data_IF_118059256466
#
_entry.id   IF_118059256466
#
_cell.length_a   1.000
_cell.length_b   1.000
_cell.length_c   1.000
_cell.angle_alpha   90.00
_cell.angle_beta   90.00
_cell.angle_gamma   90.00
#
_symmetry.space_group_name_H-M   'P 1'
#
loop_
_entity.id
_entity.type
_entity.pdbx_description
1 polymer ?
#
# COMPACT_ATOMS: atom_id res chain seq x y z
N UNK A 1 -18.23 -5.87 44.21
CA UNK A 1 -18.51 -5.62 42.94
C UNK A 1 -17.78 -3.90 42.57
N UNK A 2 -17.37 -3.22 43.92
CA UNK A 2 -16.76 -2.11 43.70
C UNK A 2 -15.36 -2.22 42.84
N UNK A 3 -14.23 -2.83 43.71
CA UNK A 3 -13.18 -2.99 42.92
C UNK A 3 -12.82 -2.96 40.90
N UNK A 4 -14.12 -4.12 40.64
CA UNK A 4 -13.96 -4.36 39.35
C UNK A 4 -14.20 -3.53 38.16
N UNK A 5 -15.07 -2.49 39.03
CA UNK A 5 -15.83 -1.04 38.45
C UNK A 5 -14.86 -0.27 38.72
N UNK A 6 -13.83 0.18 39.96
CA UNK A 6 -12.79 0.99 39.80
C UNK A 6 -11.83 1.08 38.90
N UNK A 7 -11.41 -0.04 38.86
CA UNK A 7 -10.22 -0.57 37.77
C UNK A 7 -10.51 0.02 36.34
N UNK A 8 -11.56 -0.55 35.79
CA UNK A 8 -12.50 -0.62 34.29
C UNK A 8 -12.33 0.92 34.59
N UNK A 9 -12.88 2.45 34.98
CA UNK A 9 -12.57 3.51 35.37
C UNK A 9 -11.36 4.26 34.92
N UNK A 10 -10.29 3.54 35.87
CA UNK A 10 -9.14 4.39 35.51
C UNK A 10 -8.10 3.37 34.20
N UNK A 11 -8.64 2.48 34.12
CA UNK A 11 -8.02 2.02 32.80
C UNK A 11 -8.94 2.53 31.72
N UNK A 12 -10.14 2.84 31.33
CA UNK A 12 -10.74 3.29 30.28
C UNK A 12 -10.52 5.23 29.97
N UNK A 13 -10.27 5.82 31.46
CA UNK A 13 -9.25 7.04 31.63
C UNK A 13 -8.07 7.06 30.91
N UNK A 14 -7.18 6.37 31.62
CA UNK A 14 -5.58 6.35 30.59
C UNK A 14 -5.45 5.86 29.17
N UNK A 15 -6.89 4.89 28.76
CA UNK A 15 -6.75 4.57 27.22
C UNK A 15 -7.32 5.81 26.42
N UNK A 16 -8.13 6.62 27.36
CA UNK A 16 -9.09 8.09 26.47
C UNK A 16 -7.44 8.93 26.40
N UNK A 17 -6.83 9.19 27.45
CA UNK A 17 -5.88 9.98 27.43
C UNK A 17 -4.69 9.61 26.85
N UNK A 18 -4.38 8.30 26.63
CA UNK A 18 -3.29 7.88 25.55
C UNK A 18 -3.66 8.13 24.38
N UNK A 19 -4.78 8.44 23.65
CA UNK A 19 -5.88 8.46 22.51
C UNK A 19 -6.12 9.92 22.08
N UNK A 20 -5.91 10.41 22.88
CA UNK A 20 -6.47 11.61 22.76
C UNK A 20 -4.83 12.64 22.57
N UNK A 21 -4.92 13.03 21.22
CA UNK A 21 -3.90 14.31 21.48
C UNK A 21 -5.15 15.41 20.57
N UNK A 22 -4.61 16.46 20.82
CA UNK A 22 -4.62 17.87 20.50
C UNK A 22 -4.45 17.73 18.75
N UNK A 23 -5.67 18.21 17.84
CA UNK A 23 -5.52 18.09 16.58
C UNK A 23 -6.00 19.57 16.16
N UNK A 24 -6.17 19.99 15.07
CA UNK A 24 -6.59 20.77 14.70
C UNK A 24 -8.25 20.98 14.32
N UNK A 25 -9.11 21.95 15.13
CA UNK A 25 -10.89 21.95 15.01
C UNK A 25 -11.26 21.80 13.55
N UNK A 26 -10.38 22.13 12.40
CA UNK A 26 -11.18 21.96 11.34
C UNK A 26 -11.09 21.06 10.50
N UNK A 27 -11.13 19.38 10.97
CA UNK A 27 -10.82 18.35 10.57
C UNK A 27 -12.30 17.65 10.98
N UNK A 28 -12.78 17.42 9.89
CA UNK A 28 -14.66 16.77 9.97
C UNK A 28 -14.13 15.26 10.96
N UNK A 29 -13.32 14.33 11.10
CA UNK A 29 -12.86 13.12 11.87
C UNK A 29 -11.96 13.15 12.76
N UNK A 30 -11.45 13.98 13.60
CA UNK A 30 -10.18 14.46 14.39
C UNK A 30 -10.34 12.91 15.40
N UNK A 31 -11.21 12.36 15.52
CA UNK A 31 -10.82 10.99 16.33
C UNK A 31 -10.65 10.15 15.74
N UNK A 32 -10.99 9.77 14.21
CA UNK A 32 -10.22 8.77 13.58
C UNK A 32 -8.46 9.32 13.16
N UNK A 33 -8.33 10.36 13.46
CA UNK A 33 -6.77 10.98 12.94
C UNK A 33 -6.23 10.64 14.31
N UNK A 34 -6.61 10.86 15.73
CA UNK A 34 -5.99 10.50 16.98
C UNK A 34 -6.21 9.00 17.63
N UNK A 35 -7.10 7.73 16.51
CA UNK A 35 -7.19 6.69 16.75
C UNK A 35 -6.17 6.24 16.38
N UNK A 36 -5.63 7.04 14.95
CA UNK A 36 -4.67 6.24 14.06
C UNK A 36 -3.58 6.96 14.56
N UNK A 37 -3.15 7.75 14.59
CA UNK A 37 -1.63 8.13 15.86
C UNK A 37 -1.40 7.09 16.77
N UNK A 38 -2.36 7.05 16.97
CA UNK A 38 -2.57 5.87 18.63
C UNK A 38 -2.53 4.54 18.22
N UNK A 39 -2.63 4.11 17.16
CA UNK A 39 -1.85 2.51 17.34
C UNK A 39 -1.27 2.96 16.56
N UNK A 40 -0.49 3.52 15.70
CA UNK A 40 1.13 3.65 14.98
C UNK A 40 1.85 3.57 16.40
N UNK A 41 1.54 4.70 17.47
CA UNK A 41 2.31 4.85 18.30
C UNK A 41 2.27 4.03 19.55
N UNK A 42 1.67 3.11 19.39
CA UNK A 42 1.27 1.82 20.18
C UNK A 42 1.92 0.67 19.63
N UNK A 43 2.20 0.20 18.25
CA UNK A 43 2.87 -0.41 17.84
C UNK A 43 4.76 -0.44 17.76
N UNK A 44 5.36 0.99 17.19
CA UNK A 44 6.10 1.44 18.00
C UNK A 44 6.81 1.55 18.36
N UNK A 45 5.66 1.32 20.42
CA UNK A 45 6.16 1.12 21.46
C UNK A 45 6.38 -0.15 22.03
N UNK A 46 5.68 -1.26 20.66
CA UNK A 46 5.36 -2.30 21.08
C UNK A 46 7.13 -3.12 20.37
N UNK A 47 7.69 -2.79 19.36
CA UNK A 47 8.65 -2.66 18.70
C UNK A 47 9.87 -2.40 19.66
N UNK A 48 9.77 -0.90 20.11
CA UNK A 48 10.36 -0.84 20.85
C UNK A 48 11.16 -1.52 21.95
N UNK A 49 10.12 -1.97 23.14
CA UNK A 49 10.31 -3.02 24.21
C UNK A 49 10.68 -4.54 23.45
N UNK A 50 10.28 -4.84 22.21
CA UNK A 50 10.46 -6.07 21.57
C UNK A 50 12.49 -6.54 21.67
N UNK A 51 12.80 -4.83 21.11
CA UNK A 51 14.13 -4.69 20.55
C UNK A 51 15.20 -4.53 21.93
N UNK A 52 14.35 -3.49 23.03
CA UNK A 52 15.22 -3.47 24.60
C UNK A 52 15.04 -4.76 24.76
N UNK A 53 14.32 -5.62 24.97
CA UNK A 53 14.02 -6.69 25.80
C UNK A 53 15.02 -8.13 24.78
N UNK A 54 15.56 -7.79 24.15
CA UNK A 54 16.74 -8.39 23.21
C UNK A 54 15.75 -9.59 22.52
N UNK A 55 14.66 -9.77 22.26
CA UNK A 55 13.64 -11.16 21.93
C UNK A 55 13.34 -10.20 20.52
N UNK A 56 13.90 -9.93 19.63
CA UNK A 56 13.49 -9.52 17.94
C UNK A 56 14.36 -7.87 17.33
N UNK A 57 14.21 -7.89 16.00
CA UNK A 57 15.19 -6.72 16.10
C UNK A 57 13.31 -5.41 15.30
N UNK A 58 14.26 -4.17 16.01
CA UNK A 58 12.97 -3.26 16.23
C UNK A 58 11.66 -3.49 14.18
N UNK A 59 11.96 -3.35 12.68
CA UNK A 59 11.74 -3.81 11.95
C UNK A 59 10.87 -4.93 12.25
N UNK A 60 11.32 -6.37 12.55
CA UNK A 60 10.33 -6.66 12.25
C UNK A 60 9.14 -7.82 13.11
N UNK A 61 8.75 -6.42 13.84
CA UNK A 61 7.86 -6.33 14.78
C UNK A 61 6.63 -5.27 13.51
N UNK A 62 7.13 -4.36 12.95
CA UNK A 62 6.63 -3.31 12.26
C UNK A 62 5.98 -3.80 11.36
N UNK A 63 6.95 -5.02 10.60
CA UNK A 63 6.75 -5.95 9.60
C UNK A 63 5.65 -7.04 9.91
N UNK A 64 5.41 -6.77 11.43
CA UNK A 64 3.83 -8.34 11.04
C UNK A 64 2.68 -7.15 10.32
N UNK A 65 2.57 -5.92 10.64
CA UNK A 65 1.65 -5.22 9.94
C UNK A 65 1.33 -5.64 8.49
N UNK A 66 2.26 -5.51 7.54
CA UNK A 66 2.45 -5.95 6.43
C UNK A 66 1.68 -7.53 6.18
N UNK A 67 2.54 -8.43 6.91
CA UNK A 67 1.94 -9.58 7.12
C UNK A 67 0.60 -10.08 7.52
N UNK A 68 0.10 -9.36 8.51
CA UNK A 68 -1.33 -9.85 8.81
C UNK A 68 -2.15 -9.05 7.73
N UNK A 69 -1.69 -7.79 7.20
CA UNK A 69 -2.54 -7.20 5.90
C UNK A 69 -2.74 -8.07 4.58
N UNK A 70 -1.60 -9.02 5.30
CA UNK A 70 -1.76 -9.90 3.67
C UNK A 70 -3.22 -10.63 2.80
N UNK A 71 -3.44 -10.66 1.92
CA UNK A 71 -4.81 -10.81 1.01
C UNK A 71 -4.12 -11.86 -0.19
N UNK A 72 -4.58 -13.05 -0.63
CA UNK A 72 -4.41 -13.32 -1.79
C UNK A 72 -5.31 -12.83 -2.51
N UNK A 73 -4.82 -13.58 -3.91
CA UNK A 73 -5.39 -13.30 -5.02
C UNK A 73 -6.69 -13.55 -5.54
N UNK A 74 -7.72 -12.58 -5.41
CA UNK A 74 -9.63 -13.90 -5.54
C UNK A 74 -9.75 -12.65 -6.83
N UNK A 75 -10.31 -13.24 -7.52
CA UNK A 75 -11.06 -12.66 -8.80
C UNK A 75 -12.89 -12.43 -8.02
N UNK A 76 -13.36 -11.81 -8.80
CA UNK A 76 -15.04 -10.96 -8.56
C UNK A 76 -15.42 -11.21 -9.74
N UNK A 77 -16.82 -10.75 -9.48
CA UNK A 77 -17.47 -10.46 -10.98
C UNK A 77 -16.91 -8.99 -11.55
N UNK A 78 -16.73 -8.37 -10.98
CA UNK A 78 -16.13 -7.11 -11.49
C UNK A 78 -14.56 -7.10 -11.87
N UNK A 79 -13.96 -7.71 -11.27
CA UNK A 79 -12.10 -7.39 -11.18
C UNK A 79 -11.65 -9.00 -11.29
N UNK A 80 -11.05 -9.23 -12.40
CA UNK A 80 -9.97 -10.51 -12.10
C UNK A 80 -8.62 -9.91 -11.53
N UNK A 81 -8.35 -10.71 -10.57
CA UNK A 81 -6.90 -10.83 -9.98
C UNK A 81 -6.37 -11.86 -10.08
N UNK A 82 -4.85 -11.40 -10.36
CA UNK A 82 -3.62 -12.09 -10.90
C UNK A 82 -2.62 -11.68 -10.08
N UNK A 83 -1.92 -12.45 -9.83
CA UNK A 83 -0.34 -12.26 -9.51
C UNK A 83 0.39 -13.24 -10.69
N UNK A 84 1.74 -12.22 -10.51
CA UNK A 84 2.23 -12.55 -12.46
C UNK A 84 3.64 -11.46 -12.12
N UNK A 85 4.63 -11.34 -12.80
CA UNK A 85 6.02 -10.97 -12.66
C UNK A 85 5.96 -9.79 -14.49
N UNK A 86 6.55 -8.64 -13.62
CA UNK A 86 6.99 -7.37 -15.04
C UNK A 86 8.15 -7.64 -15.29
N UNK A 87 8.97 -8.27 -16.34
CA UNK A 87 10.38 -8.11 -16.03
C UNK A 87 10.77 -8.45 -14.93
N UNK A 88 10.59 -9.71 -14.16
CA UNK A 88 11.11 -10.69 -12.71
C UNK A 88 10.81 -9.79 -11.56
N UNK A 89 10.08 -8.48 -11.74
CA UNK A 89 9.47 -7.92 -10.60
C UNK A 89 7.83 -8.51 -10.27
N UNK A 90 7.92 -9.04 -9.09
CA UNK A 90 6.61 -9.60 -8.74
C UNK A 90 5.24 -8.51 -8.74
N UNK A 91 4.27 -8.58 -9.37
CA UNK A 91 3.22 -7.36 -9.62
C UNK A 91 1.51 -8.50 -9.59
N UNK A 92 0.78 -7.42 -8.39
CA UNK A 92 -0.62 -7.69 -8.26
C UNK A 92 -1.17 -7.22 -9.52
N UNK A 93 -2.06 -8.17 -10.37
CA UNK A 93 -2.81 -7.26 -11.56
C UNK A 93 -4.49 -7.63 -11.14
N UNK A 94 -5.45 -5.90 -11.45
CA UNK A 94 -6.91 -5.96 -11.18
C UNK A 94 -6.96 -5.49 -12.76
N UNK A 95 -7.78 -6.50 -13.06
CA UNK A 95 -8.54 -6.34 -14.47
C UNK A 95 -9.82 -6.44 -14.41
N UNK A 96 -10.40 -5.09 -14.88
CA UNK A 96 -11.75 -5.45 -14.71
C UNK A 96 -12.73 -5.87 -15.74
N UNK A 97 -13.59 -6.35 -15.69
CA UNK A 97 -14.22 -7.20 -16.13
C UNK A 97 -15.32 -7.19 -16.97
N UNK A 98 -15.75 -5.48 -17.17
CA UNK A 98 -16.51 -4.37 -17.94
C UNK A 98 -16.07 -4.38 -18.88
N UNK A 99 -16.57 -4.29 -20.24
CA UNK A 99 -16.16 -2.97 -21.58
C UNK A 99 -15.43 -4.21 -22.18
N UNK A 100 -15.21 -5.22 -22.36
CA UNK A 100 -14.10 -5.92 -23.39
C UNK A 100 -13.96 -4.93 -25.04
N UNK A 101 -15.10 -4.69 -25.13
CA UNK A 101 -14.87 -3.69 -26.53
C UNK A 101 -14.43 -2.36 -26.31
N UNK A 102 -14.40 -2.35 -25.18
CA UNK A 102 -13.61 -0.46 -24.95
C UNK A 102 -12.64 -0.64 -24.41
N UNK A 103 -11.73 0.24 -25.11
CA UNK A 103 -10.33 0.77 -24.31
C UNK A 103 -10.17 0.96 -23.16
N UNK A 104 -9.76 -0.08 -22.05
CA UNK A 104 -9.50 0.15 -20.77
C UNK A 104 -8.18 1.38 -20.10
N UNK A 105 -8.34 1.95 -19.32
CA UNK A 105 -7.42 3.21 -18.70
C UNK A 105 -6.61 2.34 -17.93
N UNK A 106 -4.97 3.19 -17.64
CA UNK A 106 -4.26 1.94 -16.64
C UNK A 106 -4.03 3.06 -15.46
N UNK A 107 -3.52 1.67 -14.09
CA UNK A 107 -3.01 2.71 -13.45
C UNK A 107 -1.93 1.45 -12.71
N UNK A 108 -0.24 2.36 -12.88
CA UNK A 108 0.57 1.46 -12.22
C UNK A 108 0.54 2.35 -10.77
N UNK A 109 0.56 1.57 -9.18
CA UNK A 109 0.42 1.78 -8.10
C UNK A 109 1.56 1.27 -7.34
N UNK A 110 2.25 1.99 -6.95
CA UNK A 110 3.25 1.87 -5.88
C UNK A 110 3.19 1.98 -4.56
N UNK A 111 2.91 0.70 -3.80
CA UNK A 111 2.85 1.15 -1.93
C UNK A 111 4.02 1.79 -1.32
N UNK A 112 3.30 2.71 -0.66
CA UNK A 112 4.14 3.18 0.86
C UNK A 112 4.91 2.52 1.35
N UNK A 113 5.57 2.55 2.36
CA UNK A 113 6.19 1.71 3.62
C UNK A 113 7.40 2.45 3.62
N UNK A 114 8.10 3.84 3.52
CA UNK A 114 9.62 4.12 3.97
C UNK A 114 10.24 3.65 3.07
N UNK A 115 9.92 2.64 1.87
CA UNK A 115 11.27 1.42 1.44
C UNK A 115 11.73 0.39 1.73
N UNK A 116 11.37 0.33 2.99
CA UNK A 116 11.35 -0.98 4.07
C UNK A 116 10.45 -1.73 4.76
N UNK A 117 9.18 -1.49 4.32
CA UNK A 117 7.99 -2.26 4.66
C UNK A 117 6.86 -1.89 3.78
N UNK A 118 5.44 -2.49 3.59
CA UNK A 118 4.58 -2.64 3.00
C UNK A 118 4.60 -4.09 1.71
N UNK A 119 3.66 -4.06 0.97
CA UNK A 119 3.37 -4.95 -0.08
C UNK A 119 2.10 -4.66 -0.99
N UNK A 120 2.65 -5.32 -2.41
CA UNK A 120 1.23 -5.12 -3.33
C UNK A 120 0.10 -6.15 -3.04
N UNK A 121 0.48 -6.86 -1.92
CA UNK A 121 -0.27 -7.96 -1.85
C UNK A 121 -1.43 -7.85 -0.13
N UNK A 122 -0.88 -6.18 0.13
CA UNK A 122 -1.89 -6.08 1.49
C UNK A 122 -3.03 -5.66 0.83
N UNK A 123 -4.26 -5.64 1.66
CA UNK A 123 -5.41 -5.90 1.66
C UNK A 123 -5.84 -4.33 1.86
N UNK A 124 -5.52 -3.33 2.30
CA UNK A 124 -5.45 -1.77 2.08
C UNK A 124 -5.56 -1.93 0.99
N UNK A 125 -4.21 -1.63 -0.42
CA UNK A 125 -3.73 -1.98 -1.53
C UNK A 125 -4.66 -2.77 -2.31
N UNK A 126 -5.13 -3.70 -2.10
CA UNK A 126 -6.03 -4.22 -2.34
C UNK A 126 -7.21 -3.99 -3.49
N UNK A 127 -7.90 -3.48 -1.98
CA UNK A 127 -9.02 -2.48 -1.66
C UNK A 127 -9.05 -1.30 -2.69
N UNK A 128 -7.86 -0.70 -2.49
CA UNK A 128 -8.06 0.74 -3.28
C UNK A 128 -7.83 0.00 -4.77
N UNK A 129 -6.99 -0.87 -5.25
CA UNK A 129 -6.69 -0.92 -5.91
C UNK A 129 -8.11 -1.60 -7.11
N UNK A 130 -9.03 -2.46 -6.64
CA UNK A 130 -10.27 -2.63 -6.88
C UNK A 130 -11.14 -1.56 -7.20
N UNK A 131 -11.26 -0.93 -6.12
CA UNK A 131 -11.92 0.49 -6.52
C UNK A 131 -11.51 1.01 -7.67
N UNK A 132 -10.20 1.00 -7.50
CA UNK A 132 -9.64 1.65 -8.61
C UNK A 132 -9.96 1.47 -10.13
N UNK A 133 -9.64 0.17 -10.03
CA UNK A 133 -10.26 -1.05 -11.32
C UNK A 133 -11.89 -0.63 -11.85
N UNK A 134 -12.56 -0.94 -10.99
CA UNK A 134 -13.91 -1.03 -11.13
C UNK A 134 -14.40 0.40 -11.26
N UNK A 135 -14.05 1.41 -10.51
CA UNK A 135 -14.64 2.91 -10.81
C UNK A 135 -13.89 3.44 -11.98
N UNK A 136 -12.68 3.40 -12.41
CA UNK A 136 -12.08 4.04 -13.64
C UNK A 136 -12.15 3.13 -14.73
N UNK A 137 -12.43 2.38 -14.80
CA UNK A 137 -12.54 0.95 -15.61
C UNK A 137 -11.32 0.68 -16.52
N UNK A 138 -10.00 0.47 -15.41
CA UNK A 138 -8.65 0.67 -15.33
C UNK A 138 -8.18 -0.70 -15.06
N UNK A 139 -6.98 -1.22 -16.15
CA UNK A 139 -5.97 -2.32 -15.38
C UNK A 139 -5.19 -1.81 -14.37
N UNK A 140 -5.22 -2.39 -13.01
CA UNK A 140 -4.03 -1.59 -12.28
C UNK A 140 -3.42 -2.71 -12.10
N UNK A 141 -1.60 -2.57 -12.23
CA UNK A 141 -0.68 -2.98 -11.72
C UNK A 141 0.00 -2.36 -10.29
N UNK A 142 -0.41 -3.40 -9.23
CA UNK A 142 0.29 -3.24 -8.26
C UNK A 142 1.65 -3.51 -8.11
N UNK A 143 2.83 -2.71 -7.52
CA UNK A 143 4.20 -3.35 -8.14
C UNK A 143 4.31 -3.59 -6.45
N UNK A 144 5.23 -5.28 -6.19
CA UNK A 144 5.52 -5.45 -5.51
C UNK A 144 7.46 -5.19 -5.14
N UNK A 145 7.90 -4.33 -5.52
CA UNK A 145 9.35 -3.27 -5.00
C UNK A 145 9.91 -4.17 -4.15
N UNK A 146 11.54 -4.68 -4.44
CA UNK A 146 12.48 -5.25 -3.28
C UNK A 146 12.34 -4.01 -1.98
N UNK A 147 12.99 -4.14 -1.15
CA UNK A 147 12.52 -3.38 0.00
C UNK A 147 13.89 -3.46 0.92
N UNK A 148 14.19 -1.98 1.50
CA UNK A 148 15.18 -1.76 2.31
C UNK A 148 14.97 -2.29 3.79
N UNK A 149 15.78 -2.49 4.34
CA UNK A 149 17.14 -2.80 4.51
C UNK A 149 18.02 -3.60 3.64
N UNK A 150 17.53 -4.22 3.04
CA UNK A 150 18.04 -5.82 2.65
C UNK A 150 18.41 -5.34 1.05
N UNK A 151 17.65 -4.41 0.20
CA UNK A 151 18.34 -3.87 -1.20
C UNK A 151 18.11 -2.18 -0.97
N UNK A 152 18.96 -1.93 -1.31
CA UNK A 152 19.30 -0.15 -0.75
C UNK A 152 18.69 0.33 -1.89
N UNK A 153 18.22 1.59 -1.99
CA UNK A 153 18.90 2.55 -3.39
C UNK A 153 19.70 2.02 -3.95
N UNK A 154 19.91 1.85 -5.45
CA UNK A 154 18.48 2.87 -6.63
C UNK A 154 17.43 1.28 -6.79
N UNK A 155 17.46 -0.19 -6.00
CA UNK A 155 17.00 -1.25 -6.08
C UNK A 155 15.04 -0.77 -6.47
N UNK A 156 14.36 -0.27 -5.32
CA UNK A 156 13.22 -0.03 -5.24
C UNK A 156 12.66 1.10 -6.68
N UNK A 157 13.69 1.80 -6.84
CA UNK A 157 13.30 2.45 -8.11
C UNK A 157 13.49 1.44 -9.33
N UNK A 158 14.94 1.15 -9.37
CA UNK A 158 14.78 0.35 -10.64
C UNK A 158 14.09 -0.77 -11.01
N UNK A 159 13.56 -1.58 -10.13
CA UNK A 159 12.62 -2.22 -10.06
C UNK A 159 11.05 -1.35 -10.45
N UNK A 160 10.23 -0.48 -9.89
CA UNK A 160 9.35 -0.18 -10.40
C UNK A 160 9.70 0.59 -12.05
N UNK A 161 10.23 1.14 -12.10
CA UNK A 161 10.98 1.53 -13.27
C UNK A 161 10.86 0.68 -14.11
N UNK A 162 11.56 -0.67 -14.36
CA UNK A 162 11.51 -1.95 -15.24
C UNK A 162 9.97 -2.26 -15.09
N UNK A 163 9.18 -2.03 -14.50
CA UNK A 163 8.19 -2.67 -14.37
C UNK A 163 6.86 -1.54 -15.69
N UNK A 164 7.10 -0.36 -15.21
CA UNK A 164 6.64 0.64 -15.42
C UNK A 164 6.80 0.56 -17.58
N UNK A 165 8.27 0.58 -17.29
CA UNK A 165 9.03 0.32 -18.82
C UNK A 165 8.34 -1.08 -19.64
N UNK A 166 8.49 -2.27 -18.99
CA UNK A 166 7.93 -3.20 -19.36
C UNK A 166 5.87 -3.08 -20.14
N UNK A 167 5.12 -2.54 -18.85
CA UNK A 167 4.07 -2.51 -18.77
C UNK A 167 3.43 -1.54 -20.10
N UNK A 168 4.07 -0.31 -20.60
CA UNK A 168 4.06 0.34 -21.56
C UNK A 168 4.67 -0.09 -22.86
N UNK A 169 4.95 -1.43 -23.20
CA UNK A 169 5.50 -1.78 -24.48
C UNK A 169 4.08 -2.14 -25.37
N UNK A 170 4.20 -1.66 -26.42
CA UNK A 170 2.54 -1.97 -27.06
C UNK A 170 2.39 -3.09 -27.30
N UNK A 171 3.07 -4.20 -27.48
CA UNK A 171 2.23 -5.69 -26.94
C UNK A 171 1.39 -5.55 -25.79
N UNK A 172 2.16 -5.51 -24.60
CA UNK A 172 1.84 -5.34 -23.49
C UNK A 172 0.69 -4.71 -23.85
N UNK A 173 0.55 -3.16 -23.40
CA UNK A 173 -0.61 -2.39 -23.73
C UNK A 173 -1.93 -3.52 -24.27
N UNK A 174 -1.79 -3.76 -25.77
CA UNK A 174 -2.56 -4.59 -26.63
C UNK A 174 -3.03 -5.96 -26.07
N UNK A 175 -2.10 -6.75 -25.57
CA UNK A 175 -2.73 -7.61 -24.44
C UNK A 175 -3.92 -7.28 -23.16
N UNK A 176 -4.05 -6.23 -22.59
CA UNK A 176 -4.71 -5.94 -21.57
C UNK A 176 -5.57 -4.75 -22.28
N UNK A 177 -5.62 -4.72 -23.08
CA UNK A 177 -6.86 -3.96 -24.59
C UNK A 177 -6.34 -2.27 -23.47
N UNK A 178 -5.36 -1.91 -23.30
CA UNK A 178 -5.14 -0.43 -22.40
C UNK A 178 -4.95 0.57 -23.53
N UNK A 179 -5.80 1.67 -23.68
CA UNK A 179 -5.49 2.66 -24.25
C UNK A 179 -3.91 3.87 -23.61
N UNK A 180 -2.89 3.59 -24.73
CA UNK A 180 -1.93 4.37 -24.52
C UNK A 180 -1.81 5.61 -24.14
N UNK A 181 -3.18 6.52 -24.20
CA UNK A 181 -3.19 7.66 -24.42
C UNK A 181 -3.88 7.56 -22.47
N UNK A 182 -4.42 6.89 -21.95
CA UNK A 182 -4.70 7.11 -20.66
C UNK A 182 -4.35 6.28 -19.39
N UNK A 183 -3.13 6.60 -20.10
CA UNK A 183 -1.91 5.43 -17.92
C UNK A 183 -1.31 6.14 -16.80
N UNK A 184 -1.98 6.48 -16.25
CA UNK A 184 -1.42 6.65 -14.89
C UNK A 184 -0.67 6.16 -14.50
N UNK A 185 0.56 6.57 -12.70
CA UNK A 185 0.94 6.25 -12.07
C UNK A 185 0.70 6.87 -10.85
N UNK A 186 0.51 6.32 -9.81
CA UNK A 186 0.38 6.72 -8.43
C UNK A 186 1.08 5.68 -7.49
N UNK A 187 0.67 6.32 -6.34
CA UNK A 187 1.71 5.60 -4.57
C UNK A 187 1.23 7.23 -3.39
N UNK A 188 1.28 6.46 -2.69
CA UNK A 188 1.28 6.70 -1.14
C UNK A 188 2.84 6.55 -0.80
N UNK A 189 3.07 7.82 0.28
CA UNK A 189 3.95 8.25 0.74
C UNK A 189 5.42 7.47 0.29
N UNK A 190 6.43 7.16 0.36
CA UNK A 190 7.60 6.44 -0.33
C UNK A 190 7.07 5.71 -1.96
N UNK A 191 5.93 5.22 -1.84
CA UNK A 191 5.42 4.79 -3.06
C UNK A 191 5.63 6.07 -4.08
N UNK A 192 4.63 7.83 -3.88
CA UNK A 192 4.36 8.48 -4.51
C UNK A 192 5.74 9.11 -4.87
N UNK A 193 6.98 8.87 -3.58
CA UNK A 193 8.34 9.68 -4.20
C UNK A 193 8.73 8.52 -5.35
N UNK A 194 8.72 7.34 -5.02
CA UNK A 194 8.75 6.19 -6.48
C UNK A 194 8.09 6.73 -7.53
N UNK A 195 6.87 7.11 -7.66
CA UNK A 195 5.69 7.34 -8.58
C UNK A 195 6.52 8.85 -9.30
N UNK A 196 6.97 9.27 -8.88
CA UNK A 196 7.17 11.23 -8.84
C UNK A 196 8.39 11.00 -9.65
N UNK A 197 9.25 10.29 -9.04
CA UNK A 197 10.51 9.66 -10.09
C UNK A 197 10.98 8.98 -11.22
N UNK A 198 9.81 8.26 -11.10
CA UNK A 198 9.88 6.91 -12.47
C UNK A 198 9.04 7.94 -13.40
N UNK A 199 8.08 9.05 -12.78
CA UNK A 199 7.69 9.72 -13.96
C UNK A 199 8.94 10.23 -14.76
N UNK A 200 9.26 10.93 -13.87
CA UNK A 200 10.52 11.96 -14.71
C UNK A 200 11.18 10.76 -15.22
N UNK A 201 11.62 10.02 -14.75
CA UNK A 201 12.51 9.06 -15.53
C UNK A 201 12.04 8.68 -17.04
N UNK A 202 11.19 8.12 -17.39
CA UNK A 202 9.78 7.66 -18.19
C UNK A 202 10.13 8.84 -19.40
N UNK A 203 9.51 10.10 -19.14
CA UNK A 203 9.54 11.06 -19.76
C UNK A 203 10.82 11.93 -20.33
N UNK A 204 11.99 11.38 -19.69
CA UNK A 204 13.25 11.84 -19.98
C UNK A 204 13.82 10.99 -21.09
N UNK A 205 12.82 9.97 -21.88
CA UNK A 205 13.47 8.88 -22.90
C UNK A 205 12.03 8.83 -23.82
#
# INVERSE_FOLDING_TARGET
MGGKFFFFLVASALLAYYIYRPVPENLEEPWKLMLLDASFRSLMHAATIVEKLGLGHYMDVINLYTIIEYIAPTSDEKVIVTDTEFSHVPVRLYIPTKQEDVLKRAMIFIHGGGWCIGSAYMKSYDLLSRWTSERLTAVVVSVDYRLAPKYRFPVAFEDVYSVAKYFLQSSILKKYNVDPSRIGIAGDSAGGNLAAAVTQQVLSH
#
